data_IF_746584695910
#
_entry.id   IF_746584695910
#
_cell.length_a   1.000
_cell.length_b   1.000
_cell.length_c   1.000
_cell.angle_alpha   90.00
_cell.angle_beta   90.00
_cell.angle_gamma   90.00
#
_symmetry.space_group_name_H-M   'P 1'
#
loop_
_entity.id
_entity.type
_entity.pdbx_description
1 polymer ?
#
# COMPACT_ATOMS: atom_id res chain seq x y z
N UNK A 1 -3.31 2.54 -22.59
CA UNK A 1 -2.68 3.40 -21.67
C UNK A 1 -2.86 2.24 -20.23
N UNK A 2 -2.44 1.73 -20.00
CA UNK A 2 -2.35 0.97 -18.29
C UNK A 2 -2.22 2.03 -17.23
N UNK A 3 -2.60 1.82 -16.29
CA UNK A 3 -2.62 2.34 -15.11
C UNK A 3 -2.00 2.24 -14.20
N UNK A 4 -1.38 2.49 -13.61
CA UNK A 4 -0.72 1.93 -11.93
C UNK A 4 -0.51 2.65 -10.68
N UNK A 5 -0.10 1.78 -9.40
CA UNK A 5 -0.62 2.69 -8.42
C UNK A 5 0.88 1.79 -7.06
N UNK A 6 1.27 2.88 -7.11
CA UNK A 6 2.14 2.68 -5.54
C UNK A 6 1.31 3.01 -4.07
N UNK A 7 1.26 2.49 -3.87
CA UNK A 7 0.46 2.28 -2.22
C UNK A 7 0.92 2.02 -0.75
N UNK A 8 1.86 3.15 0.30
CA UNK A 8 2.11 3.06 1.21
C UNK A 8 1.08 2.76 2.22
N UNK A 9 1.34 1.08 2.58
CA UNK A 9 0.70 0.34 3.62
C UNK A 9 1.04 0.32 4.73
N UNK A 10 0.44 0.64 6.00
CA UNK A 10 0.94 0.75 7.84
C UNK A 10 1.11 -0.61 8.05
N UNK A 11 2.14 -1.85 8.54
CA UNK A 11 2.43 -2.54 9.24
C UNK A 11 1.58 -3.45 9.73
N UNK A 12 0.26 -2.25 10.42
CA UNK A 12 -0.65 -2.96 11.26
C UNK A 12 -1.68 -3.27 10.50
N UNK A 13 -2.42 -4.81 11.16
CA UNK A 13 -3.62 -4.85 10.34
C UNK A 13 -5.12 -4.20 10.28
N UNK A 14 -4.82 -4.05 11.98
CA UNK A 14 -5.97 -3.35 12.57
C UNK A 14 -5.84 -2.02 12.63
N UNK A 15 -6.42 -0.91 12.77
CA UNK A 15 -6.33 0.38 12.94
C UNK A 15 -7.36 1.20 13.50
N UNK A 16 -7.86 1.76 14.37
CA UNK A 16 -9.23 1.76 14.96
C UNK A 16 -9.45 3.08 14.00
N UNK A 17 -10.87 3.12 13.50
CA UNK A 17 -11.00 4.17 12.62
C UNK A 17 -10.67 5.89 13.39
N UNK A 18 -10.72 6.28 14.64
CA UNK A 18 -10.45 7.58 15.17
C UNK A 18 -8.80 7.84 14.79
N UNK A 19 -8.03 6.88 14.82
CA UNK A 19 -6.52 6.89 14.41
C UNK A 19 -6.00 6.98 13.30
N UNK A 20 -7.44 6.26 12.12
CA UNK A 20 -6.98 6.38 10.82
C UNK A 20 -7.42 7.58 9.62
N UNK A 21 -8.61 8.06 10.96
CA UNK A 21 -8.94 9.69 10.29
C UNK A 21 -8.08 10.89 10.84
N UNK A 22 -6.94 10.03 12.20
CA UNK A 22 -5.88 10.94 12.42
C UNK A 22 -4.86 10.80 11.28
N UNK A 23 -4.55 9.40 10.96
CA UNK A 23 -3.33 9.69 9.95
C UNK A 23 -3.79 10.05 8.45
N UNK A 24 -4.65 9.86 8.02
CA UNK A 24 -5.19 10.68 7.25
C UNK A 24 -5.31 11.85 6.70
N UNK A 25 -5.87 12.67 8.00
CA UNK A 25 -5.54 14.26 8.03
C UNK A 25 -4.36 14.72 8.17
N UNK A 26 -3.24 14.14 8.93
CA UNK A 26 -1.58 14.47 9.30
C UNK A 26 -1.03 13.83 8.26
N UNK A 27 -0.78 12.88 7.43
CA UNK A 27 -0.48 12.91 5.65
C UNK A 27 -0.92 13.94 4.87
N UNK A 28 -2.29 14.36 5.04
CA UNK A 28 -3.25 15.00 3.69
C UNK A 28 -2.60 16.20 4.19
N UNK A 29 -2.69 16.85 4.97
CA UNK A 29 -2.01 18.06 5.57
C UNK A 29 -0.52 18.00 5.76
N UNK A 30 0.02 17.55 6.10
CA UNK A 30 1.85 17.47 5.56
C UNK A 30 2.06 17.63 4.01
N UNK A 31 1.30 16.89 3.31
CA UNK A 31 1.62 17.08 1.83
C UNK A 31 1.16 18.24 1.36
N UNK A 32 0.08 18.57 1.61
CA UNK A 32 -0.72 20.35 0.99
C UNK A 32 1.04 20.71 1.32
N UNK A 33 0.75 21.52 2.84
CA UNK A 33 1.59 22.24 3.49
C UNK A 33 3.26 22.30 2.57
N UNK A 34 3.57 21.24 2.40
CA UNK A 34 4.75 21.03 1.26
C UNK A 34 4.37 21.67 0.22
N UNK A 35 3.29 21.33 -1.18
CA UNK A 35 2.68 21.85 -2.23
C UNK A 35 3.24 20.46 -3.03
N UNK A 36 2.76 19.17 -2.50
CA UNK A 36 3.18 18.63 -3.09
C UNK A 36 1.91 17.32 -3.68
N UNK A 37 1.08 18.42 -3.12
CA UNK A 37 -0.81 18.03 -3.76
C UNK A 37 -1.22 18.66 -3.56
N UNK A 38 -2.53 18.84 -4.41
CA UNK A 38 -3.48 20.32 -4.49
C UNK A 38 -4.65 19.91 -3.01
N UNK A 39 -5.08 21.10 -2.37
CA UNK A 39 -6.19 20.80 -1.44
C UNK A 39 -7.46 20.55 -2.14
N UNK A 40 -7.44 20.84 -3.21
CA UNK A 40 -8.90 20.23 -3.52
C UNK A 40 -8.86 19.03 -3.99
N UNK A 41 -10.06 18.03 -3.95
CA UNK A 41 -10.41 16.49 -4.42
C UNK A 41 -11.02 16.90 -6.23
N UNK A 42 -9.96 16.50 -7.26
CA UNK A 42 -10.80 15.74 -8.49
C UNK A 42 -10.54 14.66 -9.09
N UNK A 43 -11.02 14.56 -10.00
CA UNK A 43 -10.99 12.88 -10.87
C UNK A 43 -9.42 12.46 -11.32
N UNK A 44 -8.83 12.94 -10.33
CA UNK A 44 -7.62 12.67 -10.85
C UNK A 44 -6.76 11.18 -10.46
N UNK A 45 -7.49 10.28 -9.98
CA UNK A 45 -7.43 8.19 -9.06
C UNK A 45 -7.95 8.31 -9.94
N UNK A 46 -8.19 6.82 -9.81
CA UNK A 46 -9.71 5.54 -9.84
C UNK A 46 -10.64 5.21 -9.17
N UNK A 47 -10.00 5.68 -8.13
CA UNK A 47 -11.18 5.89 -7.09
C UNK A 47 -12.68 6.89 -7.20
N UNK A 48 -13.50 6.15 -6.43
CA UNK A 48 -14.46 6.56 -6.60
C UNK A 48 -14.76 7.68 -5.63
N UNK A 49 -13.94 7.46 -4.94
CA UNK A 49 -14.05 9.23 -3.91
C UNK A 49 -12.89 10.46 -4.66
N UNK A 50 -12.88 10.21 -5.63
CA UNK A 50 -11.54 10.80 -6.12
C UNK A 50 -10.51 11.59 -5.60
N UNK A 51 -9.63 12.00 -5.56
CA UNK A 51 -8.08 12.27 -5.13
C UNK A 51 -7.66 13.68 -5.38
N UNK A 52 -6.47 13.65 -4.63
CA UNK A 52 -5.86 14.98 -4.60
C UNK A 52 -4.60 14.66 -6.18
N UNK A 53 -4.74 15.79 -6.99
CA UNK A 53 -3.35 15.87 -8.16
C UNK A 53 -2.19 15.97 -7.58
N UNK A 54 -1.31 15.11 -7.83
CA UNK A 54 -0.01 15.65 -7.30
C UNK A 54 0.73 16.25 -8.55
N UNK A 55 1.27 17.58 -7.91
CA UNK A 55 1.83 18.63 -8.19
C UNK A 55 3.41 17.95 -8.92
N UNK A 56 3.57 19.16 -9.69
CA UNK A 56 5.24 18.73 -10.57
C UNK A 56 5.76 18.88 -9.52
N UNK A 57 6.13 20.07 -8.24
CA UNK A 57 6.93 19.59 -7.38
C UNK A 57 6.78 18.25 -6.37
N UNK A 58 5.54 18.01 -6.29
CA UNK A 58 5.27 16.36 -5.60
C UNK A 58 5.84 15.66 -6.22
N UNK A 59 5.63 15.40 -7.86
CA UNK A 59 6.40 14.31 -8.68
C UNK A 59 7.59 14.44 -8.38
N UNK A 60 7.99 15.46 -8.73
CA UNK A 60 9.63 15.43 -8.42
C UNK A 60 10.47 15.12 -7.10
N UNK A 61 9.66 15.55 -6.03
CA UNK A 61 9.95 15.38 -4.47
C UNK A 61 10.06 13.75 -4.25
N UNK A 62 8.59 13.28 -4.79
CA UNK A 62 8.40 12.25 -4.75
C UNK A 62 9.29 10.49 -5.11
N UNK A 63 9.32 10.81 -6.71
CA UNK A 63 9.93 10.07 -7.60
C UNK A 63 11.38 10.37 -7.73
N UNK A 64 11.75 11.83 -7.92
CA UNK A 64 12.73 12.43 -8.53
C UNK A 64 12.97 12.22 -9.55
N UNK A 65 11.49 12.53 -10.16
CA UNK A 65 11.19 12.27 -11.95
C UNK A 65 10.40 13.48 -12.14
N UNK A 66 10.50 13.79 -13.23
CA UNK A 66 9.85 15.20 -13.59
C UNK A 66 8.11 14.12 -14.18
N UNK A 67 6.81 14.68 -13.88
CA UNK A 67 5.83 13.99 -14.13
C UNK A 67 5.69 14.14 -15.95
N UNK A 68 5.25 13.07 -16.50
CA UNK A 68 4.44 12.98 -17.98
C UNK A 68 3.62 13.97 -17.71
N UNK A 69 3.73 14.41 -19.14
CA UNK A 69 2.87 16.47 -19.24
C UNK A 69 1.62 15.38 -19.88
N UNK A 70 0.09 15.92 -19.09
CA UNK A 70 -0.62 15.57 -19.33
C UNK A 70 -1.66 14.47 -19.09
N UNK A 71 -1.05 13.41 -17.78
CA UNK A 71 -1.73 12.62 -17.59
C UNK A 71 -2.78 12.91 -16.79
N UNK A 72 -4.28 12.39 -17.16
CA UNK A 72 -5.28 12.64 -16.25
C UNK A 72 -5.55 12.14 -15.31
N UNK A 73 -5.02 10.75 -15.35
CA UNK A 73 -4.77 10.34 -13.76
C UNK A 73 -3.62 10.52 -13.57
N UNK A 74 -3.27 10.84 -12.10
CA UNK A 74 -1.71 11.59 -11.41
C UNK A 74 -2.28 12.03 -10.33
N UNK A 75 -2.52 11.40 -9.33
CA UNK A 75 -3.11 11.63 -8.19
C UNK A 75 -3.13 10.92 -6.55
N UNK A 76 -2.73 11.52 -5.88
CA UNK A 76 -3.20 10.67 -4.39
C UNK A 76 -4.44 10.73 -3.49
N UNK A 77 -5.09 9.45 -3.17
CA UNK A 77 -5.81 8.95 -2.49
C UNK A 77 -5.54 8.60 -1.15
N UNK A 78 -6.48 8.28 0.04
CA UNK A 78 -6.84 7.21 0.79
C UNK A 78 -7.64 6.45 0.87
N UNK A 79 -7.45 5.12 0.51
CA UNK A 79 -8.10 3.87 0.60
C UNK A 79 -7.91 3.59 2.22
N UNK A 80 -9.60 3.18 2.78
CA UNK A 80 -9.48 2.87 4.25
C UNK A 80 -11.33 2.15 4.02
N UNK A 81 -10.69 0.64 5.46
CA UNK A 81 -12.06 -0.58 5.52
C UNK A 81 -12.08 -0.91 6.99
N UNK A 82 -13.46 -0.98 6.55
CA UNK A 82 -13.51 -1.33 8.25
C UNK A 82 -13.64 -2.94 8.98
N UNK A 83 -13.28 -4.09 8.07
CA UNK A 83 -12.80 -4.97 7.86
C UNK A 83 -11.17 -5.22 7.46
N UNK A 84 -10.83 -6.85 7.79
CA UNK A 84 -9.54 -6.90 6.87
C UNK A 84 -9.38 -6.41 5.22
N UNK A 85 -8.27 -6.06 5.10
CA UNK A 85 -8.04 -5.78 3.60
C UNK A 85 -6.45 -5.96 3.32
N UNK A 86 -5.87 -6.46 2.05
CA UNK A 86 -4.59 -7.08 1.44
C UNK A 86 -4.64 -6.06 0.54
N UNK A 87 -3.54 -5.51 0.24
CA UNK A 87 -3.57 -4.57 -0.87
C UNK A 87 -2.17 -5.39 -1.55
N UNK A 88 -2.61 -5.87 -2.76
CA UNK A 88 -1.55 -6.78 -4.19
C UNK A 88 -1.24 -5.98 -5.15
N UNK A 89 -0.59 -6.90 -5.36
CA UNK A 89 -0.05 -6.03 -7.18
C UNK A 89 -1.25 -6.40 -8.15
N UNK A 90 -1.90 -6.61 -7.96
CA UNK A 90 -3.14 -7.14 -8.80
C UNK A 90 -3.00 -8.09 -10.03
N UNK A 91 -2.10 -7.51 -11.29
CA UNK A 91 -1.75 -7.97 -12.37
C UNK A 91 -0.60 -8.85 -11.66
N UNK A 92 -0.47 -10.06 -12.31
CA UNK A 92 1.12 -10.78 -12.70
C UNK A 92 0.97 -12.01 -11.46
N UNK A 93 -0.18 -11.76 -10.09
CA UNK A 93 0.16 -12.46 -9.07
C UNK A 93 1.49 -12.47 -8.53
N UNK A 94 1.83 -13.39 -7.47
CA UNK A 94 3.03 -13.49 -6.51
C UNK A 94 4.42 -14.36 -7.50
N UNK A 95 5.30 -13.94 -7.40
CA UNK A 95 6.36 -14.92 -8.38
C UNK A 95 6.99 -15.72 -6.56
N UNK A 96 6.89 -15.30 -5.76
CA UNK A 96 7.45 -16.43 -4.76
C UNK A 96 6.68 -15.75 -3.22
N UNK A 97 6.38 -16.77 -2.31
CA UNK A 97 6.11 -16.67 -1.12
C UNK A 97 6.63 -17.27 0.19
N UNK A 98 7.67 -17.06 0.47
CA UNK A 98 8.59 -17.74 1.09
C UNK A 98 8.52 -17.37 2.75
N UNK A 99 8.21 -18.90 3.45
CA UNK A 99 7.91 -19.13 5.52
C UNK A 99 9.00 -18.17 6.29
N UNK A 100 8.78 -17.72 6.77
CA UNK A 100 10.41 -17.01 7.59
C UNK A 100 10.46 -18.12 8.62
N UNK A 101 9.73 -19.47 8.99
CA UNK A 101 10.49 -20.01 9.62
C UNK A 101 11.48 -21.56 9.17
N UNK A 102 10.83 -21.87 7.86
CA UNK A 102 11.97 -22.82 6.90
C UNK A 102 12.51 -22.62 5.81
N UNK A 103 12.08 -21.25 5.30
CA UNK A 103 12.47 -20.77 4.46
C UNK A 103 12.20 -21.32 2.82
N UNK A 104 11.15 -22.18 2.94
CA UNK A 104 10.65 -22.69 1.52
C UNK A 104 9.75 -21.35 0.87
N UNK A 105 10.08 -22.04 -0.48
CA UNK A 105 8.99 -21.24 -1.13
C UNK A 105 7.56 -22.02 -1.53
N UNK A 106 6.38 -21.38 -0.96
CA UNK A 106 4.61 -22.10 -0.72
C UNK A 106 4.36 -21.53 -2.09
N UNK A 107 4.24 -20.74 -3.07
CA UNK A 107 3.96 -21.06 -3.99
C UNK A 107 2.35 -20.28 -3.83
N UNK A 108 1.81 -21.23 -4.71
CA UNK A 108 0.37 -20.34 -4.90
C UNK A 108 -0.66 -20.94 -3.80
N UNK A 109 -0.17 -21.74 -3.01
CA UNK A 109 -0.79 -22.53 -1.66
C UNK A 109 -0.82 -20.90 -0.96
N UNK A 110 0.01 -19.77 -1.34
CA UNK A 110 -0.41 -19.01 -0.07
C UNK A 110 -1.24 -18.03 -0.66
N UNK A 111 -1.91 -18.26 -1.34
CA UNK A 111 -3.37 -17.62 -1.83
C UNK A 111 -4.42 -18.10 -0.82
N UNK A 112 -4.70 -19.66 -1.12
CA UNK A 112 -5.38 -20.55 -0.24
C UNK A 112 -5.91 -19.79 1.22
N UNK A 113 -4.02 -19.88 1.70
CA UNK A 113 -4.43 -19.10 3.09
C UNK A 113 -4.23 -17.55 3.25
N UNK A 114 -4.04 -17.15 2.54
CA UNK A 114 -4.82 -15.30 2.77
C UNK A 114 -5.82 -15.44 2.31
N UNK A 115 -6.93 -16.28 1.90
CA UNK A 115 -8.45 -16.31 1.78
C UNK A 115 -9.04 -17.02 3.11
N UNK A 116 -7.86 -18.29 3.42
CA UNK A 116 -8.51 -18.51 4.83
C UNK A 116 -8.48 -17.22 6.05
N UNK A 117 -7.44 -16.95 6.32
CA UNK A 117 -6.93 -15.94 7.19
C UNK A 117 -7.94 -14.80 7.04
N UNK A 118 -8.60 -14.20 5.26
CA UNK A 118 -9.52 -13.18 5.58
C UNK A 118 -10.43 -13.16 5.84
N UNK A 119 -10.79 -14.45 5.45
CA UNK A 119 -12.36 -15.52 5.77
C UNK A 119 -12.40 -15.42 7.65
N UNK A 120 -11.46 -15.81 8.10
CA UNK A 120 -11.61 -15.80 9.56
C UNK A 120 -11.68 -14.34 10.33
N UNK A 121 -12.04 -15.02 11.46
CA UNK A 121 -12.28 -13.70 13.26
C UNK A 121 -10.21 -13.38 13.00
N UNK A 122 -10.32 -11.59 13.12
CA UNK A 122 -9.05 -10.89 13.82
C UNK A 122 -7.90 -11.40 13.35
N UNK A 123 -6.70 -11.73 13.55
CA UNK A 123 -5.18 -12.10 13.18
C UNK A 123 -5.07 -13.65 13.21
N UNK A 124 -5.50 -14.54 13.07
CA UNK A 124 -5.04 -15.97 13.44
C UNK A 124 -4.16 -16.04 12.73
N UNK A 125 -3.22 -16.81 13.32
CA UNK A 125 -1.74 -17.38 12.83
C UNK A 125 -2.18 -18.64 11.78
N UNK A 126 -0.85 -18.27 10.57
CA UNK A 126 -1.59 -19.23 9.33
C UNK A 126 -0.34 -20.44 9.48
N UNK A 127 -0.54 -21.36 9.26
CA UNK A 127 0.33 -22.72 9.09
C UNK A 127 0.66 -22.42 7.91
N UNK A 128 2.12 -23.05 8.07
CA UNK A 128 3.45 -23.41 7.03
C UNK A 128 2.32 -24.89 6.24
N UNK A 129 2.41 -25.45 4.73
CA UNK A 129 2.49 -26.43 4.83
C UNK A 129 3.46 -27.08 4.50
N UNK A 130 4.72 -26.69 4.58
CA UNK A 130 6.26 -27.11 4.32
C UNK A 130 6.73 -27.50 5.94
N UNK A 131 6.38 -26.74 6.93
CA UNK A 131 7.11 -27.15 8.39
C UNK A 131 6.14 -27.24 8.79
N UNK A 132 4.78 -26.71 9.30
CA UNK A 132 3.87 -27.12 9.93
C UNK A 132 3.86 -26.37 10.66
N UNK A 133 4.98 -25.07 11.23
CA UNK A 133 4.35 -24.11 12.37
C UNK A 133 3.74 -23.11 11.31
N UNK A 134 3.25 -22.44 12.59
CA UNK A 134 2.11 -21.25 12.57
C UNK A 134 2.33 -20.11 12.42
N UNK A 135 2.26 -19.18 11.56
CA UNK A 135 3.38 -17.64 11.45
C UNK A 135 2.26 -16.28 11.47
N UNK A 136 2.17 -15.09 11.50
CA UNK A 136 1.63 -14.19 11.40
C UNK A 136 1.78 -13.87 9.88
N UNK A 137 0.42 -13.71 9.30
CA UNK A 137 0.35 -14.02 7.77
C UNK A 137 1.22 -12.52 7.23
N UNK A 138 2.01 -11.56 7.73
CA UNK A 138 2.99 -10.39 7.43
C UNK A 138 4.38 -11.43 7.60
N UNK A 139 4.67 -12.57 8.13
CA UNK A 139 6.02 -12.89 8.56
C UNK A 139 6.27 -13.58 7.16
N UNK A 140 5.59 -13.68 5.95
CA UNK A 140 5.70 -14.60 4.85
C UNK A 140 6.36 -13.22 3.99
N UNK A 141 7.40 -13.73 3.54
CA UNK A 141 8.27 -12.92 2.47
C UNK A 141 8.00 -13.37 1.19
N UNK A 142 6.55 -12.41 0.48
CA UNK A 142 6.48 -12.12 -0.41
C UNK A 142 6.82 -11.20 -1.51
N UNK A 143 7.52 -11.79 -2.74
CA UNK A 143 7.65 -11.05 -3.97
C UNK A 143 6.72 -11.44 -5.47
N UNK A 144 5.89 -10.35 -5.72
CA UNK A 144 6.32 -8.71 -5.48
C UNK A 144 5.92 -8.52 -3.65
N UNK A 145 5.91 -7.55 -2.91
CA UNK A 145 5.10 -7.32 -1.75
C UNK A 145 4.04 -7.10 -1.66
N UNK A 146 3.24 -7.57 -0.52
CA UNK A 146 1.66 -7.41 -0.37
C UNK A 146 1.92 -6.27 1.32
N UNK A 147 0.24 -5.71 1.24
CA UNK A 147 0.11 -5.17 2.24
C UNK A 147 -0.88 -5.17 3.08
N UNK A 148 -1.07 -5.65 4.27
CA UNK A 148 -2.16 -6.09 5.34
C UNK A 148 -2.23 -4.89 5.97
N UNK A 149 -3.36 -3.88 5.77
CA UNK A 149 -3.75 -3.11 6.90
C UNK A 149 -5.15 -2.45 5.98
N UNK A 150 -5.86 -2.09 7.27
CA UNK A 150 -7.40 -1.36 6.92
C UNK A 150 -7.00 0.32 6.46
N UNK A 151 -6.12 1.08 6.14
CA UNK A 151 -5.49 2.03 5.20
C UNK A 151 -4.61 1.50 4.43
N UNK A 152 -4.63 2.20 3.01
CA UNK A 152 -3.63 2.07 2.33
C UNK A 152 -3.38 3.98 1.95
N UNK A 153 -2.24 4.35 1.63
CA UNK A 153 -1.83 5.94 0.76
C UNK A 153 -1.64 5.67 -0.51
N UNK A 154 -2.51 5.37 -1.27
CA UNK A 154 -2.45 5.39 -2.34
C UNK A 154 -1.86 6.62 -4.10
N UNK A 155 -0.65 6.41 -4.60
CA UNK A 155 -0.45 7.47 -5.50
C UNK A 155 -0.23 6.57 -6.88
N UNK A 156 -1.05 7.53 -8.09
CA UNK A 156 -1.53 7.22 -9.39
C UNK A 156 -0.54 7.72 -10.36
N UNK A 157 0.23 6.59 -10.93
CA UNK A 157 0.89 7.10 -11.88
C UNK A 157 1.86 7.85 -12.36
N UNK A 158 2.46 7.29 -10.75
CA UNK A 158 4.12 8.04 -10.14
C UNK A 158 5.08 7.13 -10.70
N UNK A 159 6.21 7.93 -11.21
CA UNK A 159 7.12 6.83 -11.18
C UNK A 159 7.78 6.30 -9.75
N UNK A 160 8.82 5.65 -10.20
CA UNK A 160 9.05 4.81 -8.52
C UNK A 160 9.47 5.50 -7.45
N UNK A 161 9.19 5.40 -6.43
CA UNK A 161 9.05 5.93 -5.14
C UNK A 161 10.64 6.12 -4.86
N UNK A 162 11.34 7.47 -4.05
CA UNK A 162 12.61 7.44 -3.52
C UNK A 162 12.27 6.89 -2.20
N UNK A 163 13.82 6.27 -2.03
CA UNK A 163 13.83 5.26 -0.11
C UNK A 163 13.73 6.63 0.58
N UNK A 164 14.29 7.92 0.34
CA UNK A 164 14.21 8.86 0.74
C UNK A 164 12.72 9.35 1.23
N UNK A 165 11.97 8.94 0.41
CA UNK A 165 10.44 10.06 -0.02
C UNK A 165 9.87 9.19 1.69
N UNK A 166 9.82 7.35 1.03
CA UNK A 166 8.94 6.43 1.79
C UNK A 166 9.81 6.48 3.20
N UNK A 167 10.75 6.81 3.84
CA UNK A 167 11.24 7.34 5.04
C UNK A 167 10.86 8.38 5.65
N UNK A 168 10.90 9.34 4.80
CA UNK A 168 9.99 10.60 5.51
C UNK A 168 8.86 10.15 5.45
N UNK A 169 7.81 9.90 4.99
CA UNK A 169 6.77 9.60 5.08
C UNK A 169 6.60 8.89 5.73
N UNK A 170 6.98 7.64 6.21
CA UNK A 170 6.99 6.82 7.15
C UNK A 170 7.27 7.43 8.79
N UNK A 171 8.30 8.34 8.73
CA UNK A 171 8.16 9.19 10.15
C UNK A 171 7.41 9.99 10.24
N UNK A 172 6.70 10.91 9.23
CA UNK A 172 5.53 11.79 9.76
C UNK A 172 4.28 10.68 10.52
N UNK A 173 3.68 9.71 9.38
CA UNK A 173 3.13 8.58 9.63
C UNK A 173 3.06 8.05 11.09
N UNK A 174 4.49 7.82 11.51
CA UNK A 174 5.05 7.44 13.15
C UNK A 174 4.81 6.12 13.05
N UNK A 175 4.73 5.51 11.95
CA UNK A 175 4.59 3.96 11.98
C UNK A 175 5.77 3.41 10.67
N UNK A 176 6.36 2.63 10.65
CA UNK A 176 6.79 1.25 9.00
C UNK A 176 6.05 1.62 8.17
N UNK A 177 5.92 1.34 6.83
CA UNK A 177 4.89 0.76 5.61
C UNK A 177 5.26 -0.10 5.13
N UNK A 178 5.23 -0.81 4.38
CA UNK A 178 5.45 -1.93 3.26
C UNK A 178 4.97 -0.92 1.69
N UNK A 179 5.57 -0.89 0.84
CA UNK A 179 5.60 -0.40 -0.15
C UNK A 179 4.96 -1.41 -1.03
N UNK A 180 3.68 -1.65 -1.98
CA UNK A 180 3.18 -2.13 -3.21
C UNK A 180 2.67 -1.77 -3.86
N UNK A 181 3.27 -2.07 -5.31
CA UNK A 181 2.97 -1.92 -6.30
C UNK A 181 2.27 -2.84 -7.19
N UNK A 182 1.28 -1.65 -7.83
CA UNK A 182 0.55 -2.23 -8.30
C UNK A 182 -0.02 -1.97 -9.96
N UNK A 183 -0.34 -2.55 -10.64
CA UNK A 183 -0.60 -2.56 -12.38
C UNK A 183 -1.65 -2.74 -12.79
N UNK A 184 -2.37 -2.23 -13.59
CA UNK A 184 -4.03 -2.53 -14.09
C UNK A 184 -4.29 -2.52 -15.47
#
# INVERSE_FOLDING_TARGET
>A
MSDSSTTLVPKRIFIEPTERAQMEKRITSWMIEKGWIEAEISDCVLSEGGGRRITRKGNTHISGCEPDRGLAVNGFCIEQFDGKNVFTNLEGGLESAVCSGCGEDIGEEFYDMTEAWFSGEDNPPVPCPCCGESFDIRDYVLEPPWGFSQIGFTFWNLSDMTEEFVEEFAAVLGEPVQVVWAHL
#
